data_IF_037728686012
#
_entry.id   IF_037728686012
#
_cell.length_a   1.000
_cell.length_b   1.000
_cell.length_c   1.000
_cell.angle_alpha   90.00
_cell.angle_beta   90.00
_cell.angle_gamma   90.00
#
_symmetry.space_group_name_H-M   'P 1'
#
loop_
_entity.id
_entity.type
_entity.pdbx_description
1 polymer ?
#
# COMPACT_ATOMS: atom_id res chain seq x y z
N UNK A 1 19.35 -11.97 -4.52
CA UNK A 1 19.03 -11.79 -3.40
C UNK A 1 17.18 -11.44 -3.92
N UNK A 2 16.39 -12.58 -3.83
CA UNK A 2 15.10 -12.90 -4.81
C UNK A 2 14.22 -12.01 -4.52
N UNK A 3 14.02 -11.45 -3.48
CA UNK A 3 12.50 -10.23 -3.25
C UNK A 3 13.31 -8.98 -2.60
N UNK A 4 12.42 -8.17 -3.02
CA UNK A 4 12.33 -6.90 -2.31
C UNK A 4 11.37 -7.13 -0.93
N UNK A 5 12.22 -6.40 0.10
CA UNK A 5 11.35 -6.39 0.93
C UNK A 5 10.37 -5.38 1.45
N UNK A 6 10.04 -5.14 2.63
CA UNK A 6 8.97 -4.04 2.75
C UNK A 6 9.96 -2.09 2.27
N UNK A 7 9.93 -1.77 1.82
CA UNK A 7 10.86 -0.64 1.29
C UNK A 7 9.88 0.54 2.25
N UNK A 8 10.53 1.14 3.49
CA UNK A 8 10.00 1.93 3.77
C UNK A 8 10.58 3.58 3.13
N UNK A 9 9.84 4.08 3.40
CA UNK A 9 10.62 5.71 3.45
C UNK A 9 11.62 6.19 4.57
N UNK A 10 11.57 5.70 5.39
CA UNK A 10 12.80 5.61 6.19
C UNK A 10 14.58 5.40 5.42
N UNK A 11 14.23 4.39 4.22
CA UNK A 11 15.42 3.75 3.85
C UNK A 11 15.84 4.97 2.99
N UNK A 12 15.57 5.84 2.13
CA UNK A 12 16.13 6.72 1.43
C UNK A 12 16.13 6.29 0.09
N UNK A 13 15.56 5.42 -0.52
CA UNK A 13 15.47 4.75 -1.68
C UNK A 13 14.21 5.94 -2.49
N UNK A 14 14.61 6.49 -4.00
CA UNK A 14 13.63 7.57 -4.52
C UNK A 14 12.59 6.31 -4.87
N UNK A 15 11.29 7.31 -5.53
CA UNK A 15 10.08 6.53 -5.67
C UNK A 15 10.83 5.61 -7.18
N UNK A 16 11.67 6.14 -8.17
CA UNK A 16 11.71 5.04 -9.08
C UNK A 16 12.75 4.12 -9.30
N UNK A 17 13.27 4.24 -7.93
CA UNK A 17 14.20 3.15 -7.83
C UNK A 17 13.34 2.16 -6.70
N UNK A 18 12.93 2.51 -6.08
CA UNK A 18 12.09 1.74 -5.30
C UNK A 18 10.81 0.91 -6.47
N UNK A 19 10.29 1.11 -7.10
CA UNK A 19 9.33 0.88 -8.40
C UNK A 19 10.43 0.08 -9.48
N UNK A 20 11.67 0.17 -9.94
CA UNK A 20 12.44 -0.50 -10.76
C UNK A 20 12.90 -1.68 -9.85
N UNK A 21 13.31 -1.54 -8.57
CA UNK A 21 13.62 -3.14 -7.52
C UNK A 21 12.12 -3.93 -7.62
N UNK A 22 11.12 -3.44 -7.09
CA UNK A 22 9.90 -4.14 -7.15
C UNK A 22 9.35 -4.86 -8.64
N UNK A 23 9.81 -4.06 -9.69
CA UNK A 23 9.37 -4.61 -11.48
C UNK A 23 10.40 -5.35 -11.24
N UNK A 24 12.20 -5.48 -10.73
CA UNK A 24 12.52 -6.65 -10.73
C UNK A 24 12.43 -7.62 -10.40
N UNK A 25 12.12 -7.43 -8.98
CA UNK A 25 11.66 -8.95 -8.05
C UNK A 25 10.36 -9.62 -8.86
N UNK A 26 9.34 -8.70 -9.14
CA UNK A 26 7.71 -9.24 -9.80
C UNK A 26 8.10 -10.14 -11.35
N UNK A 27 9.30 -9.61 -11.92
CA UNK A 27 9.96 -10.20 -12.96
C UNK A 27 10.00 -11.49 -12.95
N UNK A 28 11.16 -11.51 -11.83
CA UNK A 28 11.98 -12.92 -11.39
C UNK A 28 10.98 -13.75 -10.63
N UNK A 29 10.05 -13.27 -10.24
CA UNK A 29 8.78 -14.30 -9.63
C UNK A 29 7.90 -15.00 -10.54
N UNK A 30 7.76 -14.02 -11.41
CA UNK A 30 7.28 -14.68 -12.57
C UNK A 30 7.86 -15.54 -13.65
N UNK A 31 8.80 -15.46 -13.66
CA UNK A 31 9.51 -16.28 -15.38
C UNK A 31 10.70 -17.02 -14.56
N UNK A 32 11.33 -17.12 -13.10
CA UNK A 32 12.19 -17.69 -13.01
C UNK A 32 11.56 -18.52 -11.64
N UNK A 33 10.72 -18.31 -10.81
CA UNK A 33 9.68 -19.21 -10.19
C UNK A 33 9.03 -19.87 -10.56
N UNK A 34 8.15 -19.36 -11.24
CA UNK A 34 6.40 -19.39 -11.59
C UNK A 34 6.54 -20.07 -13.08
N UNK A 35 7.72 -20.03 -13.87
CA UNK A 35 8.18 -20.22 -15.59
C UNK A 35 7.67 -19.63 -16.26
N UNK A 36 6.83 -18.89 -16.41
CA UNK A 36 5.75 -17.77 -16.75
C UNK A 36 4.61 -18.81 -17.36
N UNK A 37 3.57 -19.29 -16.46
CA UNK A 37 2.60 -19.88 -16.40
C UNK A 37 1.58 -18.95 -16.37
N UNK A 38 0.48 -19.25 -17.09
CA UNK A 38 -0.40 -18.39 -17.34
C UNK A 38 -0.65 -17.65 -16.25
N UNK A 39 -1.24 -18.38 -14.99
CA UNK A 39 -1.18 -18.07 -13.53
C UNK A 39 -0.17 -16.87 -13.01
N UNK A 40 0.98 -17.13 -13.61
CA UNK A 40 2.20 -15.75 -13.40
C UNK A 40 1.58 -14.64 -14.20
N UNK A 41 1.79 -14.71 -15.16
CA UNK A 41 1.20 -13.96 -16.30
C UNK A 41 0.08 -13.08 -15.86
N UNK A 42 -1.25 -13.53 -15.11
CA UNK A 42 -1.87 -12.82 -15.10
C UNK A 42 -1.77 -11.69 -13.49
N UNK A 43 -1.08 -12.76 -12.64
CA UNK A 43 -0.21 -11.78 -11.57
C UNK A 43 0.28 -10.54 -11.59
N UNK A 44 1.10 -10.61 -12.99
CA UNK A 44 1.87 -9.69 -13.22
C UNK A 44 1.40 -8.77 -14.02
N UNK A 45 0.15 -8.99 -14.44
CA UNK A 45 -0.78 -7.78 -15.00
C UNK A 45 -2.03 -7.18 -14.02
N UNK A 46 -2.12 -7.80 -13.04
CA UNK A 46 -2.68 -7.32 -12.05
C UNK A 46 -1.48 -6.56 -11.49
N UNK A 47 -0.89 -6.79 -10.87
CA UNK A 47 0.47 -5.89 -10.17
C UNK A 47 1.09 -4.63 -11.09
N UNK A 48 0.82 -4.71 -12.15
CA UNK A 48 1.07 -3.62 -12.99
C UNK A 48 -0.17 -2.68 -12.60
N UNK A 49 -1.21 -3.16 -13.03
CA UNK A 49 -3.10 -2.22 -13.11
C UNK A 49 -2.98 -1.33 -11.75
N UNK A 50 -2.68 -2.35 -10.95
CA UNK A 50 -2.24 -1.99 -9.25
C UNK A 50 -1.66 -0.50 -9.03
N UNK A 51 -0.64 -1.06 -9.73
CA UNK A 51 0.93 0.11 -8.92
C UNK A 51 0.87 1.48 -10.13
N UNK A 52 -0.02 0.88 -11.20
CA UNK A 52 0.04 1.99 -12.26
C UNK A 52 -1.51 2.66 -12.15
N UNK A 53 -2.32 2.34 -11.26
CA UNK A 53 -3.74 2.60 -10.75
C UNK A 53 -4.88 2.93 -12.33
N UNK A 54 -4.65 2.14 -12.85
CA UNK A 54 -5.15 1.95 -14.22
C UNK A 54 -6.71 2.12 -14.28
N UNK A 55 -7.22 1.00 -13.47
CA UNK A 55 -8.92 0.59 -13.35
C UNK A 55 -9.42 1.00 -12.20
N UNK A 56 -10.59 1.11 -12.16
CA UNK A 56 -11.31 1.65 -10.67
C UNK A 56 -11.57 0.87 -9.79
N UNK A 57 -11.35 -0.23 -9.57
CA UNK A 57 -10.51 -1.27 -8.86
C UNK A 57 -9.50 -1.00 -8.43
N UNK A 58 -8.14 -1.01 -9.11
CA UNK A 58 -6.68 -0.77 -8.60
C UNK A 58 -7.03 0.66 -8.14
N UNK A 59 -7.35 1.96 -8.80
CA UNK A 59 -7.67 2.92 -7.39
C UNK A 59 -8.25 2.86 -6.42
N UNK A 60 -9.43 2.05 -6.38
CA UNK A 60 -10.22 1.60 -4.74
C UNK A 60 -9.61 0.81 -4.01
N UNK A 61 -8.88 0.15 -4.46
CA UNK A 61 -7.65 -1.08 -3.26
C UNK A 61 -6.72 -0.13 -3.10
N UNK A 62 -6.16 0.50 -3.99
CA UNK A 62 -5.53 1.27 -3.29
C UNK A 62 -5.66 2.85 -2.33
N UNK A 63 -6.88 3.51 -2.14
CA UNK A 63 -7.67 3.58 -1.17
C UNK A 63 -7.54 2.98 0.24
N UNK A 64 -8.26 1.34 0.11
CA UNK A 64 -8.01 0.59 1.09
C UNK A 64 -6.47 0.62 1.62
N UNK A 65 -5.68 0.12 0.89
CA UNK A 65 -4.27 0.12 1.63
C UNK A 65 -3.54 1.31 2.27
N UNK A 66 -4.06 2.41 1.98
CA UNK A 66 -3.68 3.52 2.46
C UNK A 66 -5.13 3.72 4.18
N UNK A 67 -5.97 3.73 3.78
CA UNK A 67 -6.80 3.55 5.17
C UNK A 67 -6.37 2.06 6.09
N UNK A 68 -6.29 1.46 5.46
CA UNK A 68 -5.46 0.06 6.09
C UNK A 68 -4.26 0.79 7.37
N UNK A 69 -3.21 1.59 6.30
CA UNK A 69 -2.03 2.44 7.28
C UNK A 69 -2.63 2.84 8.82
N UNK A 70 -3.71 3.91 8.44
CA UNK A 70 -4.16 4.71 9.36
C UNK A 70 -4.76 3.61 10.51
N UNK A 71 -5.54 2.36 10.13
CA UNK A 71 -6.50 1.71 11.05
C UNK A 71 -4.90 1.13 11.82
N UNK A 72 -3.92 0.23 11.33
CA UNK A 72 -2.96 -0.19 11.68
C UNK A 72 -2.41 0.72 13.13
N UNK A 73 -2.43 2.43 12.51
CA UNK A 73 -1.47 3.24 13.19
C UNK A 73 -2.26 3.09 14.74
N UNK A 74 -3.57 3.82 14.78
CA UNK A 74 -4.65 3.63 15.62
C UNK A 74 -5.00 2.47 16.58
N UNK A 75 -4.83 1.27 16.29
CA UNK A 75 -4.62 0.27 16.78
C UNK A 75 -3.29 0.36 17.70
N UNK A 76 -1.94 0.64 17.19
CA UNK A 76 -0.66 0.18 17.76
C UNK A 76 -0.84 1.52 18.86
N UNK A 77 -1.55 2.78 18.49
CA UNK A 77 -1.63 3.84 19.33
C UNK A 77 -1.97 3.42 21.11
N UNK A 78 -3.72 2.54 20.70
CA UNK A 78 -4.26 1.91 21.97
C UNK A 78 -3.36 1.15 22.22
N UNK A 79 -2.86 -0.04 22.17
CA UNK A 79 -2.13 -1.21 22.86
C UNK A 79 -0.58 -0.37 23.33
N UNK A 80 -0.05 0.47 22.41
CA UNK A 80 1.20 1.10 23.27
C UNK A 80 1.47 2.23 23.72
N UNK A 81 0.01 2.54 23.59
CA UNK A 81 0.60 4.15 24.26
C UNK A 81 1.26 5.30 23.43
N UNK A 82 1.89 5.00 22.08
CA UNK A 82 2.15 5.83 21.12
C UNK A 82 1.72 6.41 20.78
N UNK A 83 2.02 7.71 20.24
CA UNK A 83 1.89 8.89 19.09
C UNK A 83 2.64 8.80 17.89
N UNK A 84 1.29 8.48 16.59
CA UNK A 84 1.86 7.97 15.63
C UNK A 84 1.12 8.34 14.71
N UNK A 85 0.95 9.91 14.97
CA UNK A 85 0.70 11.02 13.96
C UNK A 85 1.10 10.97 12.06
N UNK A 86 2.17 10.48 12.07
CA UNK A 86 2.80 11.00 10.73
C UNK A 86 2.16 9.52 9.65
N UNK A 87 1.77 8.70 10.41
CA UNK A 87 1.11 7.58 9.43
C UNK A 87 -0.26 7.90 9.14
N UNK A 88 -1.08 9.02 10.08
CA UNK A 88 -2.25 9.63 9.89
C UNK A 88 -2.19 10.37 8.38
N UNK A 89 -0.95 11.25 8.51
CA UNK A 89 -0.95 12.67 7.58
C UNK A 89 -0.11 11.79 5.99
N UNK A 90 0.43 10.85 6.45
CA UNK A 90 0.97 10.08 5.11
C UNK A 90 -0.35 9.39 4.50
N UNK A 91 -1.27 9.04 4.97
CA UNK A 91 -2.53 8.39 4.36
C UNK A 91 -3.79 9.14 4.15
N UNK A 92 -4.32 8.74 5.41
CA UNK A 92 -5.63 10.01 4.93
C UNK A 92 -6.15 10.92 4.12
N UNK A 93 -5.04 11.65 3.92
CA UNK A 93 -5.48 13.25 2.79
C UNK A 93 -5.13 12.64 1.61
N UNK A 94 -4.51 11.23 1.28
CA UNK A 94 -4.39 10.54 0.02
C UNK A 94 -5.60 9.90 -0.60
N UNK A 95 -6.71 9.97 0.38
CA UNK A 95 -8.15 9.00 0.02
C UNK A 95 -8.73 9.57 -1.57
N UNK A 96 -9.34 8.81 -2.22
CA UNK A 96 -9.61 9.88 -3.04
C UNK A 96 -11.45 9.34 -3.68
N UNK A 97 -11.42 8.00 -3.32
CA UNK A 97 -12.74 7.46 -3.25
C UNK A 97 -13.95 7.82 -2.20
N UNK A 98 -15.41 8.30 -2.37
CA UNK A 98 -15.47 9.16 -1.30
C UNK A 98 -16.37 7.92 -0.34
N UNK A 99 -16.49 6.77 -0.48
CA UNK A 99 -16.54 5.60 1.07
C UNK A 99 -15.52 5.96 1.45
N UNK A 100 -14.60 5.81 1.00
CA UNK A 100 -12.92 5.55 1.45
C UNK A 100 -12.64 6.66 2.20
N UNK A 101 -13.15 8.00 1.78
CA UNK A 101 -12.84 9.15 2.20
C UNK A 101 -13.88 9.25 3.33
N UNK A 102 -15.04 8.92 3.27
CA UNK A 102 -15.45 8.83 4.79
C UNK A 102 -15.74 8.36 6.12
N UNK A 103 -15.16 6.68 5.41
CA UNK A 103 -14.83 5.72 6.42
C UNK A 103 -13.21 6.11 6.98
N UNK A 104 -12.07 6.28 6.40
CA UNK A 104 -10.58 7.48 6.66
C UNK A 104 -11.29 8.58 7.69
N UNK A 105 -12.37 9.59 7.75
CA UNK A 105 -12.71 10.58 8.50
C UNK A 105 -13.70 9.87 9.50
N UNK A 106 -14.33 8.91 9.64
CA UNK A 106 -14.55 8.57 10.89
C UNK A 106 -13.67 7.79 11.87
N UNK A 107 -12.68 7.35 11.16
CA UNK A 107 -11.65 6.80 11.77
C UNK A 107 -11.05 7.89 12.68
N UNK A 108 -10.35 8.88 12.08
CA UNK A 108 -9.85 9.86 12.78
C UNK A 108 -10.87 11.13 13.69
N UNK A 109 -12.03 10.90 13.54
CA UNK A 109 -13.19 11.57 14.54
C UNK A 109 -12.95 10.37 15.86
N UNK A 110 -13.13 8.74 15.53
CA UNK A 110 -13.18 8.30 16.67
C UNK A 110 -11.55 8.54 17.43
N UNK A 111 -10.79 8.46 16.61
CA UNK A 111 -9.10 8.11 17.10
C UNK A 111 -9.09 9.65 17.98
N UNK A 112 -9.85 10.80 17.98
CA UNK A 112 -9.39 12.12 18.76
C UNK A 112 -10.41 12.61 19.53
N UNK A 113 -11.23 11.22 19.70
CA UNK A 113 -12.87 11.74 20.52
C UNK A 113 -12.13 10.30 21.54
N UNK A 114 -11.46 9.60 21.44
CA UNK A 114 -11.17 8.45 22.58
C UNK A 114 -9.47 9.36 23.63
#
# INVERSE_FOLDING_TARGET
>A
LYTVGDITPSEGISKEEKRRLESEAMHNFVHDMLHGSEAALKIEALWREYEEQQTKEARFVKDLDRLEVALQAREYEKEHCKYLQDFFDSSLPLLRHDAVREWGEALDRERRGA
#
